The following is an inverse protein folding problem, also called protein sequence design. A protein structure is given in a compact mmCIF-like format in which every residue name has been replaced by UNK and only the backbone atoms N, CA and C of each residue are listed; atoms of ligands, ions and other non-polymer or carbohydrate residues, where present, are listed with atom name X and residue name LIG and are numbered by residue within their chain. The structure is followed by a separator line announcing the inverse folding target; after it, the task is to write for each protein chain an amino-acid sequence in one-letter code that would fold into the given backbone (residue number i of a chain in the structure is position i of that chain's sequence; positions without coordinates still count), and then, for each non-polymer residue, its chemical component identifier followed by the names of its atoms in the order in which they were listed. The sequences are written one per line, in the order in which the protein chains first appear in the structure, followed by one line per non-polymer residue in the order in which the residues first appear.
data_IF_093628770375
#
_entry.id   IF_093628770375
#
_cell.length_a   1.000
_cell.length_b   1.000
_cell.length_c   1.000
_cell.angle_alpha   90.00
_cell.angle_beta   90.00
_cell.angle_gamma   90.00
#
_symmetry.space_group_name_H-M   'P 1'
#
loop_
_entity.id
_entity.type
_entity.pdbx_description
1 polymer ?
#
# COMPACT_ATOMS: atom_id res chain seq x y z
N UNK A 1 -8.40 21.70 9.81
CA UNK A 1 -9.37 21.29 10.37
C UNK A 1 -8.66 19.65 10.84
N UNK A 2 -8.93 19.32 12.14
CA UNK A 2 -8.33 18.04 12.68
C UNK A 2 -9.90 17.46 12.48
N UNK A 3 -8.64 15.91 11.16
CA UNK A 3 -9.96 14.80 11.09
C UNK A 3 -10.17 14.28 12.24
N UNK A 4 -11.47 14.19 12.48
CA UNK A 4 -12.57 13.51 13.60
C UNK A 4 -13.10 12.61 13.00
N UNK A 5 -12.57 11.25 13.92
CA UNK A 5 -13.92 10.26 13.56
C UNK A 5 -12.67 9.05 13.41
N UNK A 6 -11.20 8.97 12.65
CA UNK A 6 -10.54 8.16 12.30
C UNK A 6 -9.70 7.24 13.78
N UNK A 7 -9.81 7.84 14.91
CA UNK A 7 -9.49 7.47 15.86
C UNK A 7 -9.99 6.02 16.61
N UNK A 8 -10.96 5.61 15.99
CA UNK A 8 -11.82 4.63 16.27
C UNK A 8 -11.67 3.50 14.76
N UNK A 9 -11.23 3.66 13.27
CA UNK A 9 -10.84 2.79 12.12
C UNK A 9 -10.41 1.76 12.77
N UNK A 10 -11.12 0.89 12.15
CA UNK A 10 -10.48 -0.79 12.78
C UNK A 10 -10.17 -0.84 11.12
N UNK A 11 -8.83 -1.16 11.24
CA UNK A 11 -8.22 -0.87 9.74
C UNK A 11 -8.46 -2.57 9.49
N UNK A 12 -8.13 -3.85 10.39
CA UNK A 12 -8.16 -5.16 9.87
C UNK A 12 -9.53 -5.59 9.49
N UNK A 13 -10.63 -5.09 10.48
CA UNK A 13 -11.87 -4.89 9.91
C UNK A 13 -12.30 -4.51 8.42
N UNK A 14 -11.39 -3.44 7.89
CA UNK A 14 -11.88 -2.70 6.57
C UNK A 14 -10.89 -3.76 5.81
N UNK A 15 -10.28 -3.96 5.68
CA UNK A 15 -9.00 -5.25 5.24
C UNK A 15 -10.24 -6.54 4.63
N UNK A 16 -10.76 -6.94 6.12
CA UNK A 16 -11.37 -8.14 5.48
C UNK A 16 -12.47 -8.28 4.76
N UNK A 17 -13.41 -6.74 5.63
CA UNK A 17 -14.74 -6.82 4.66
C UNK A 17 -13.68 -6.32 2.68
N UNK A 18 -13.09 -5.66 2.79
CA UNK A 18 -13.00 -4.83 1.13
C UNK A 18 -12.54 -6.13 0.78
N UNK A 19 -11.15 -6.24 1.10
CA UNK A 19 -9.94 -7.55 0.76
C UNK A 19 -9.97 -8.72 1.12
N UNK A 20 -11.00 -9.27 2.23
CA UNK A 20 -10.72 -10.47 2.43
C UNK A 20 -11.30 -11.97 1.35
N UNK A 21 -12.21 -11.45 0.57
CA UNK A 21 -12.72 -12.36 -0.96
C UNK A 21 -12.09 -11.37 -1.65
N UNK A 22 -11.33 -12.40 -3.27
CA UNK A 22 -11.22 -11.51 -4.20
C UNK A 22 -12.12 -11.48 -5.49
N UNK A 23 -12.82 -10.43 -5.72
CA UNK A 23 -14.25 -10.69 -6.41
C UNK A 23 -13.63 -9.32 -7.88
N UNK A 24 -15.19 -9.51 -8.38
CA UNK A 24 -14.70 -8.38 -9.95
C UNK A 24 -14.15 -6.78 -9.46
N UNK A 25 -14.32 -6.29 -8.01
CA UNK A 25 -14.01 -4.76 -7.44
C UNK A 25 -12.68 -5.01 -7.89
N UNK A 26 -12.01 -5.86 -7.37
CA UNK A 26 -10.52 -6.19 -7.27
C UNK A 26 -9.64 -6.40 -8.03
N UNK A 27 -10.57 -6.79 -9.69
CA UNK A 27 -10.16 -7.41 -10.58
C UNK A 27 -9.71 -5.88 -11.76
N UNK A 28 -11.00 -5.31 -11.33
CA UNK A 28 -10.63 -3.80 -12.00
C UNK A 28 -9.94 -3.15 -11.53
N UNK A 29 -9.76 -2.46 -10.68
CA UNK A 29 -8.89 -2.00 -9.59
C UNK A 29 -7.86 -1.96 -10.08
N UNK A 30 -7.40 -3.38 -9.75
CA UNK A 30 -5.81 -3.67 -9.48
C UNK A 30 -5.42 -4.04 -11.29
N UNK A 31 -6.28 -4.17 -12.15
CA UNK A 31 -5.87 -3.54 -13.85
C UNK A 31 -5.66 -2.29 -14.07
N UNK A 32 -6.48 -1.89 -13.71
CA UNK A 32 -6.44 -0.35 -13.88
C UNK A 32 -5.22 0.55 -12.99
N UNK A 33 -4.58 0.00 -11.91
CA UNK A 33 -3.59 0.28 -11.13
C UNK A 33 -2.45 -0.11 -11.98
N UNK A 34 -2.56 -1.49 -12.66
CA UNK A 34 -1.51 -2.14 -13.60
C UNK A 34 -1.42 -1.59 -14.46
N UNK A 35 -2.23 -0.67 -15.69
CA UNK A 35 -2.22 -0.25 -17.18
C UNK A 35 -1.78 1.27 -16.31
N UNK A 36 -1.74 1.52 -15.30
CA UNK A 36 -2.15 3.45 -14.91
C UNK A 36 -0.27 3.05 -14.82
N UNK A 37 0.57 2.34 -13.26
CA UNK A 37 2.11 2.26 -13.28
C UNK A 37 2.55 1.84 -14.66
N UNK A 38 2.67 0.83 -15.52
CA UNK A 38 2.95 0.35 -16.27
C UNK A 38 3.23 1.15 -17.49
N UNK A 39 2.61 2.38 -17.89
CA UNK A 39 2.54 3.86 -18.50
C UNK A 39 3.37 4.42 -17.88
N UNK A 40 4.32 4.67 -16.74
CA UNK A 40 4.97 5.73 -16.46
C UNK A 40 6.23 4.88 -16.18
N UNK A 41 7.05 5.94 -16.84
CA UNK A 41 8.90 5.63 -16.79
C UNK A 41 8.59 5.46 -15.25
N UNK A 42 10.58 4.50 -15.39
CA UNK A 42 10.94 4.44 -14.09
C UNK A 42 11.33 5.57 -13.33
N UNK A 43 10.93 5.60 -11.75
CA UNK A 43 11.03 6.92 -11.43
C UNK A 43 12.25 6.26 -9.69
N UNK A 44 12.88 6.84 -9.47
CA UNK A 44 13.63 6.83 -8.23
C UNK A 44 12.90 6.61 -6.80
N UNK A 45 11.91 7.81 -6.68
CA UNK A 45 11.08 7.63 -5.81
C UNK A 45 9.56 7.81 -6.17
N UNK A 46 8.40 7.18 -5.02
CA UNK A 46 7.36 7.79 -5.14
C UNK A 46 6.72 7.79 -3.87
N UNK A 47 5.52 8.24 -3.42
CA UNK A 47 5.07 8.64 -2.29
C UNK A 47 3.16 8.42 -2.32
N UNK A 48 3.43 7.20 -1.72
CA UNK A 48 1.57 6.92 -1.78
C UNK A 48 1.22 7.36 -0.21
N UNK A 49 0.33 8.57 -0.90
CA UNK A 49 -0.06 9.55 0.66
C UNK A 49 -2.06 9.23 0.57
N UNK A 50 -2.56 8.38 1.99
CA UNK A 50 -3.47 8.34 2.64
C UNK A 50 -4.18 7.32 1.88
N UNK A 51 -3.42 5.79 1.43
CA UNK A 51 -3.40 4.53 1.19
C UNK A 51 -4.39 3.68 2.20
N UNK A 52 -4.53 4.05 3.28
CA UNK A 52 -5.20 3.61 4.33
C UNK A 52 -4.26 2.38 4.93
N UNK A 53 -5.09 1.10 5.23
CA UNK A 53 -4.25 -0.14 5.55
C UNK A 53 -4.15 -0.76 4.52
N UNK A 54 -3.61 0.08 3.20
CA UNK A 54 -3.61 -1.28 1.62
C UNK A 54 -2.69 -0.81 0.98
N UNK A 55 -2.01 -2.00 0.62
CA UNK A 55 -1.07 -1.94 -0.23
C UNK A 55 -1.24 -1.98 -1.75
N UNK A 56 -2.33 -2.60 -2.13
CA UNK A 56 -2.91 -3.28 -3.90
C UNK A 56 -2.32 -2.32 -4.30
N UNK A 57 -2.67 -0.78 -4.49
CA UNK A 57 -1.77 -0.42 -5.97
C UNK A 57 -0.24 -0.34 -6.04
N UNK A 58 -0.07 -0.39 -4.82
CA UNK A 58 2.14 -0.77 -4.68
C UNK A 58 2.51 -1.99 -5.66
N UNK A 59 2.08 -2.64 -5.52
CA UNK A 59 2.20 -4.11 -5.80
C UNK A 59 2.45 -3.58 -7.20
N UNK A 60 1.93 -3.35 -8.20
CA UNK A 60 2.51 -2.55 -9.98
C UNK A 60 3.41 -1.54 -10.00
N UNK A 61 2.96 -0.80 -8.88
CA UNK A 61 3.79 0.33 -8.44
C UNK A 61 5.53 -0.56 -8.29
N UNK A 62 5.54 -1.15 -8.14
CA UNK A 62 6.70 -1.70 -7.09
C UNK A 62 7.65 -1.79 -8.63
N UNK A 63 7.46 -2.11 -9.70
CA UNK A 63 8.07 -2.19 -10.80
C UNK A 63 8.95 -0.84 -11.56
N UNK A 64 8.32 0.25 -10.99
CA UNK A 64 8.18 1.52 -11.68
C UNK A 64 9.37 2.06 -10.23
N UNK A 65 9.40 2.54 -9.37
CA UNK A 65 9.43 2.72 -7.70
C UNK A 65 10.52 2.03 -7.59
N UNK A 66 11.88 2.86 -7.46
CA UNK A 66 12.65 2.27 -6.36
C UNK A 66 12.67 2.80 -5.26
N UNK A 67 11.77 3.53 -4.56
CA UNK A 67 11.52 3.43 -2.85
C UNK A 67 10.26 4.06 -3.62
N UNK A 68 9.66 3.95 -1.90
CA UNK A 68 8.28 3.95 -1.97
C UNK A 68 7.78 4.66 -0.23
N UNK A 69 7.65 5.84 -0.24
CA UNK A 69 7.12 6.32 0.54
C UNK A 69 5.98 6.31 1.07
N UNK A 70 5.13 5.43 2.03
CA UNK A 70 3.79 5.55 2.49
C UNK A 70 3.49 6.69 4.11
N UNK A 71 2.55 7.21 3.16
CA UNK A 71 2.02 8.76 4.13
C UNK A 71 0.64 8.31 4.28
N UNK A 72 0.38 8.10 6.25
CA UNK A 72 -1.04 7.91 5.95
C UNK A 72 -0.97 8.62 7.73
N UNK A 73 -2.41 9.07 7.79
CA UNK A 73 -2.80 9.58 8.83
C UNK A 73 -3.34 8.94 10.02
N UNK A 74 -4.09 7.75 10.01
CA UNK A 74 -4.68 7.20 10.60
C UNK A 74 -3.12 6.50 11.12
N UNK A 75 -3.10 6.06 12.37
CA UNK A 75 -2.07 5.09 13.50
C UNK A 75 -2.42 3.73 12.98
N UNK A 76 -4.18 3.11 13.01
CA UNK A 76 -4.26 1.57 12.92
C UNK A 76 -3.83 1.50 11.41
N UNK A 77 -4.02 2.27 10.56
CA UNK A 77 -3.60 1.93 8.85
C UNK A 77 -2.14 1.66 8.94
N UNK A 78 -1.64 2.72 9.60
CA UNK A 78 0.12 2.73 9.65
C UNK A 78 0.54 1.32 9.97
N UNK A 79 -0.18 0.74 11.40
CA UNK A 79 0.52 -0.63 12.16
C UNK A 79 0.17 -1.57 10.84
N UNK A 80 -1.11 -1.68 10.40
CA UNK A 80 -1.42 -2.49 9.34
C UNK A 80 -0.31 -2.64 8.24
N UNK A 81 -0.34 -1.77 7.59
CA UNK A 81 1.23 -1.74 6.18
C UNK A 81 2.18 -1.81 7.17
N UNK A 82 2.81 -1.20 7.97
CA UNK A 82 4.43 -1.45 8.92
C UNK A 82 4.10 -3.22 9.15
N UNK A 83 3.09 -3.93 9.68
CA UNK A 83 3.27 -5.24 9.92
C UNK A 83 3.35 -6.58 8.99
N UNK A 84 3.14 -5.57 7.51
CA UNK A 84 2.99 -6.49 6.31
C UNK A 84 4.06 -6.06 6.24
N UNK A 85 5.06 -5.03 5.91
CA UNK A 85 6.10 -4.46 5.50
C UNK A 85 7.52 -5.55 6.43
N UNK A 86 6.87 -5.35 7.15
CA UNK A 86 8.10 -6.64 8.28
C UNK A 86 7.96 -8.14 8.47
N UNK A 87 6.90 -8.29 7.46
CA UNK A 87 6.68 -9.67 7.46
C UNK A 87 5.98 -10.61 8.66
N UNK A 88 5.23 -9.63 9.66
CA UNK A 88 4.87 -9.62 10.41
C UNK A 88 3.69 -11.50 10.60
N UNK A 89 3.91 -12.34 11.31
CA UNK A 89 2.89 -13.69 11.33
C UNK A 89 1.61 -13.19 10.72
N UNK A 90 0.64 -12.09 11.50
CA UNK A 90 -0.53 -11.57 11.39
C UNK A 90 -0.83 -11.10 10.26
N UNK A 91 0.44 -10.65 9.62
CA UNK A 91 0.23 -9.52 8.86
C UNK A 91 -1.35 -9.88 7.57
N UNK A 92 -2.01 -8.62 7.29
CA UNK A 92 -2.92 -9.08 5.86
C UNK A 92 -2.48 -10.35 4.68
N UNK A 93 -2.80 -11.07 4.58
CA UNK A 93 -2.64 -12.01 3.19
C UNK A 93 -2.80 -11.03 1.93
N UNK A 94 -2.13 -11.09 1.47
CA UNK A 94 -2.12 -9.95 -0.02
C UNK A 94 -2.04 -10.71 -1.08
N UNK A 95 -1.95 -12.20 -0.60
CA UNK A 95 -1.32 -13.27 -1.87
C UNK A 95 -2.29 -13.36 -3.20
N UNK A 96 -3.53 -13.34 -2.61
CA UNK A 96 -4.34 -13.39 -3.91
C UNK A 96 -4.29 -11.47 -4.86
N UNK A 97 -4.13 -10.86 -4.34
CA UNK A 97 -4.06 -9.68 -5.22
C UNK A 97 -2.26 -9.81 -5.85
N UNK A 98 -1.28 -10.39 -5.24
CA UNK A 98 -0.19 -10.58 -5.57
C UNK A 98 -0.50 -11.68 -7.17
N UNK A 99 -1.10 -13.05 -6.87
CA UNK A 99 -1.31 -13.78 -8.08
C UNK A 99 -2.01 -13.17 -9.09
N UNK A 100 -2.74 -12.41 -8.87
CA UNK A 100 -3.82 -11.75 -10.03
C UNK A 100 -2.65 -10.53 -10.86
N UNK A 101 -2.30 -9.88 -10.03
CA UNK A 101 -0.89 -9.09 -11.06
C UNK A 101 0.29 -9.96 -11.71
N UNK A 102 1.00 -10.91 -10.84
CA UNK A 102 1.65 -12.10 -11.51
C UNK A 102 1.22 -12.37 -12.82
N UNK A 103 0.05 -12.54 -12.85
CA UNK A 103 -0.74 -13.35 -13.94
C UNK A 103 -0.79 -11.73 -15.34
N UNK A 104 -1.10 -10.89 -14.88
CA UNK A 104 -0.93 -9.40 -15.86
C UNK A 104 0.34 -9.52 -16.47
N UNK A 105 1.71 -9.35 -15.39
CA UNK A 105 2.79 -9.48 -15.57
C UNK A 105 3.59 -10.48 -16.73
N UNK A 106 2.50 -11.62 -16.97
CA UNK A 106 2.95 -12.73 -17.54
C UNK A 106 4.27 -13.54 -16.55
N UNK A 107 3.63 -13.61 -15.45
CA UNK A 107 4.91 -14.35 -14.30
C UNK A 107 5.81 -14.46 -14.12
N UNK A 108 7.00 -13.53 -14.80
CA UNK A 108 8.06 -13.58 -14.74
C UNK A 108 9.09 -13.16 -13.08
N UNK A 109 8.37 -13.61 -12.12
CA UNK A 109 8.32 -13.50 -10.77
C UNK A 109 7.66 -14.61 -9.82
N UNK A 110 8.03 -15.11 -9.05
CA UNK A 110 6.41 -15.74 -8.28
C UNK A 110 6.04 -14.51 -7.27
N UNK A 111 5.38 -15.01 -6.84
CA UNK A 111 4.72 -14.15 -5.46
C UNK A 111 5.77 -13.74 -4.54
N UNK A 112 5.92 -14.47 -4.10
CA UNK A 112 6.93 -14.40 -2.92
C UNK A 112 8.22 -13.39 -2.95
N UNK A 113 8.97 -13.77 -4.37
CA UNK A 113 9.74 -12.68 -5.01
C UNK A 113 8.99 -11.12 -4.95
N UNK A 114 7.35 -11.24 -5.62
CA UNK A 114 7.03 -10.09 -5.48
C UNK A 114 6.85 -9.36 -4.24
N UNK A 115 6.46 -9.93 -3.66
CA UNK A 115 6.07 -9.42 -1.75
C UNK A 115 7.74 -9.41 -1.30
N UNK A 116 8.53 -9.84 -1.51
CA UNK A 116 9.89 -9.56 -1.19
C UNK A 116 10.34 -8.32 -2.18
N UNK A 117 10.46 -8.38 -2.91
CA UNK A 117 10.67 -6.74 -3.66
C UNK A 117 10.29 -5.74 -3.03
N UNK A 118 8.88 -5.34 -3.24
CA UNK A 118 7.64 -4.59 -2.98
C UNK A 118 8.43 -3.95 -1.19
N UNK A 119 8.41 -4.94 -0.49
CA UNK A 119 8.93 -5.15 0.98
C UNK A 119 9.87 -4.21 1.50
N UNK A 120 10.52 -4.91 0.33
CA UNK A 120 12.34 -4.00 0.23
C UNK A 120 12.46 -2.40 -0.34
N UNK A 121 11.34 -2.04 -0.95
CA UNK A 121 11.09 -0.99 -1.36
C UNK A 121 10.80 -0.21 -0.87
N UNK A 122 9.40 -0.45 -0.44
CA UNK A 122 8.35 0.17 0.66
C UNK A 122 9.56 0.86 2.06
N UNK A 123 9.67 2.14 2.15
CA UNK A 123 10.27 2.52 3.39
C UNK A 123 8.91 2.47 4.36
N UNK A 124 9.75 2.57 5.80
CA UNK A 124 8.56 2.98 6.78
C UNK A 124 8.07 4.05 6.93
N UNK A 125 6.26 3.38 7.10
CA UNK A 125 5.10 4.26 6.95
C UNK A 125 5.83 5.60 8.08
N UNK A 126 5.22 6.99 7.61
CA UNK A 126 4.97 8.41 7.98
C UNK A 126 3.73 8.70 8.67
N UNK A 127 3.40 9.52 9.31
CA UNK A 127 2.50 9.99 9.90
C UNK A 127 2.18 10.95 8.45
N UNK A 128 0.75 11.72 8.34
CA UNK A 128 0.47 12.88 7.37
C UNK A 128 -0.29 13.70 7.54
N UNK A 129 -0.64 14.51 7.32
CA UNK A 129 -2.07 15.05 7.62
C UNK A 129 -2.30 16.38 6.55
N UNK A 130 -2.86 15.33 5.06
CA UNK A 130 -3.32 16.07 4.31
C UNK A 130 -4.29 18.05 4.15
N UNK A 131 -4.17 17.96 5.24
CA UNK A 131 -4.51 19.69 5.79
C UNK A 131 -3.89 20.44 6.54
N UNK A 132 -2.53 20.08 6.55
CA UNK A 132 -1.56 20.39 6.74
C UNK A 132 -0.98 21.43 5.75
N UNK A 133 -0.21 22.87 5.85
CA UNK A 133 0.37 23.21 5.20
C UNK A 133 1.56 22.39 4.74
N UNK A 134 2.13 21.78 5.13
CA UNK A 134 3.30 20.80 5.14
C UNK A 134 2.84 19.19 5.79
N UNK A 135 1.88 18.79 4.62
CA UNK A 135 2.38 16.99 5.21
C UNK A 135 2.38 16.18 5.54
N UNK A 136 3.94 16.36 4.61
CA UNK A 136 4.51 15.16 5.30
C UNK A 136 5.50 15.34 6.24
N UNK A 137 5.70 16.67 6.85
CA UNK A 137 6.53 16.85 7.80
C UNK A 137 6.30 17.03 9.26
N UNK A 138 4.61 16.62 9.75
CA UNK A 138 3.99 16.94 10.80
C UNK A 138 4.54 16.04 11.71
N UNK A 139 5.05 15.17 12.08
CA UNK A 139 5.79 14.79 13.44
C UNK A 139 7.38 14.85 13.57
N UNK A 140 8.21 15.92 12.98
CA UNK A 140 9.41 16.21 13.69
C UNK A 140 9.04 16.93 15.36
N UNK A 141 8.59 16.38 15.81
CA UNK A 141 8.51 16.95 17.23
C UNK A 141 7.28 16.78 18.69
N UNK A 142 6.68 14.71 18.58
CA UNK A 142 6.39 14.83 19.60
C UNK A 142 6.77 13.67 20.41
#
# INVERSE_FOLDING_TARGET
MKLQGFEHFAARAYLNEYFGSFDTEDHFLLTFCHDVYEALPPVEAMVEIGGGPCIYPLISARRRAERILFAEYCVANRAEVEAWRLNAADAFDWSPQFSFIQQLEGFTQSVDEMQQELRRKLLPCIPCDVFDDEPLTGLAGQ
#
